data_IF_536142410577
#
_entry.id   IF_536142410577
#
_cell.length_a   1.000
_cell.length_b   1.000
_cell.length_c   1.000
_cell.angle_alpha   90.00
_cell.angle_beta   90.00
_cell.angle_gamma   90.00
#
_symmetry.space_group_name_H-M   'P 1'
#
loop_
_entity.id
_entity.type
_entity.pdbx_description
1 polymer ?
#
# COMPACT_ATOMS: atom_id res chain seq x y z
N UNK A 1 -18.41 25.39 -12.68
CA UNK A 1 -17.99 24.43 -11.50
C UNK A 1 -16.84 24.32 -11.02
N UNK A 2 -16.61 24.38 -9.72
CA UNK A 2 -15.58 24.53 -8.88
C UNK A 2 -14.65 23.45 -8.35
N UNK A 3 -13.21 23.73 -9.46
CA UNK A 3 -12.20 22.51 -9.20
C UNK A 3 -11.87 22.31 -7.65
N UNK A 4 -12.19 21.01 -7.52
CA UNK A 4 -11.46 20.36 -6.22
C UNK A 4 -10.19 20.23 -5.99
N UNK A 5 -9.43 20.72 -4.84
CA UNK A 5 -8.14 20.76 -4.81
C UNK A 5 -7.67 19.79 -3.38
N UNK A 6 -7.20 18.32 -4.33
CA UNK A 6 -7.27 17.62 -3.09
C UNK A 6 -5.36 17.32 -3.22
N UNK A 7 -4.91 17.53 -1.40
CA UNK A 7 -3.82 17.21 -0.87
C UNK A 7 -3.84 15.36 -0.48
N UNK A 8 -2.94 14.64 -1.77
CA UNK A 8 -2.75 13.14 -1.37
C UNK A 8 -1.40 13.96 -0.98
N UNK A 9 -1.74 12.85 1.03
CA UNK A 9 -0.04 12.64 1.70
C UNK A 9 0.34 11.24 1.39
N UNK A 10 1.16 10.68 0.81
CA UNK A 10 1.93 9.33 0.66
C UNK A 10 3.43 9.45 0.34
N UNK A 11 3.94 8.44 -0.30
CA UNK A 11 5.16 8.23 -0.84
C UNK A 11 5.69 6.83 0.19
N UNK A 12 6.81 7.48 0.51
CA UNK A 12 7.80 6.97 1.43
C UNK A 12 8.10 5.18 0.06
N UNK A 13 8.29 5.30 -1.16
CA UNK A 13 7.85 4.36 -1.68
C UNK A 13 9.44 3.40 -1.68
N UNK A 14 10.86 4.41 -1.43
CA UNK A 14 11.80 3.73 -0.86
C UNK A 14 12.00 3.03 -0.24
N UNK A 15 11.52 3.13 0.76
CA UNK A 15 11.36 2.14 2.03
C UNK A 15 10.33 0.95 1.96
N UNK A 16 9.14 0.77 1.22
CA UNK A 16 8.63 0.09 0.55
C UNK A 16 7.93 0.21 -0.58
N UNK A 17 8.09 -0.46 -1.57
CA UNK A 17 7.39 -0.01 -3.21
C UNK A 17 5.87 -0.49 -2.75
N UNK A 18 5.67 -1.24 -2.33
CA UNK A 18 4.17 -1.81 -2.21
C UNK A 18 3.09 -0.59 -1.97
N UNK A 19 3.54 0.65 -1.61
CA UNK A 19 2.90 1.77 -0.75
C UNK A 19 2.75 2.97 -2.21
N UNK A 20 3.67 2.46 -2.99
CA UNK A 20 3.59 2.93 -4.34
C UNK A 20 2.14 2.64 -5.06
N UNK A 21 1.95 1.14 -5.33
CA UNK A 21 0.71 0.39 -5.36
C UNK A 21 -0.77 0.91 -4.90
N UNK A 22 -1.01 1.32 -3.77
CA UNK A 22 -1.87 2.09 -3.05
C UNK A 22 -1.75 3.50 -3.43
N UNK A 23 -0.87 4.34 -3.66
CA UNK A 23 -0.85 5.81 -3.17
C UNK A 23 -1.11 6.51 -5.13
N UNK A 24 -1.05 5.00 -6.22
CA UNK A 24 -0.61 5.14 -7.29
C UNK A 24 -2.32 4.58 -7.90
N UNK A 25 -2.77 4.11 -7.11
CA UNK A 25 -4.59 3.18 -7.74
C UNK A 25 -5.50 4.26 -6.56
N UNK A 26 -5.17 4.36 -5.36
CA UNK A 26 -6.37 5.75 -4.98
C UNK A 26 -6.23 6.98 -5.83
N UNK A 27 -5.01 7.72 -6.29
CA UNK A 27 -5.26 8.73 -7.14
C UNK A 27 -5.79 8.51 -8.06
N UNK A 28 -5.81 7.26 -8.99
CA UNK A 28 -6.24 6.42 -10.13
C UNK A 28 -8.22 6.43 -9.69
N UNK A 29 -8.48 5.98 -8.66
CA UNK A 29 -10.02 6.04 -8.17
C UNK A 29 -10.86 7.15 -8.11
N UNK A 30 -10.13 8.38 -7.45
CA UNK A 30 -10.45 9.52 -7.46
C UNK A 30 -10.59 10.07 -8.82
N UNK A 31 -9.18 10.17 -9.14
CA UNK A 31 -9.80 10.67 -10.83
C UNK A 31 -10.87 9.95 -11.54
N UNK A 32 -11.12 9.11 -11.33
CA UNK A 32 -12.22 8.12 -12.02
C UNK A 32 -13.27 8.79 -11.55
N UNK A 33 -13.65 9.12 -9.84
CA UNK A 33 -14.70 9.06 -9.66
C UNK A 33 -14.73 10.95 -9.90
N UNK A 34 -14.66 11.72 -9.77
CA UNK A 34 -14.09 13.06 -10.28
C UNK A 34 -12.95 13.67 -11.00
N UNK A 35 -13.32 13.48 -12.33
CA UNK A 35 -12.06 13.70 -13.47
C UNK A 35 -11.57 15.33 -13.35
N UNK A 36 -12.32 16.17 -12.78
CA UNK A 36 -11.69 17.14 -12.68
C UNK A 36 -11.12 17.91 -11.54
N UNK A 37 -10.54 16.86 -10.82
CA UNK A 37 -9.92 17.29 -9.20
C UNK A 37 -8.34 17.66 -9.85
N UNK A 38 -7.68 18.78 -8.88
CA UNK A 38 -6.64 19.05 -8.67
C UNK A 38 -5.53 18.85 -7.57
N UNK A 39 -4.69 17.21 -8.14
CA UNK A 39 -4.05 16.38 -6.84
C UNK A 39 -3.19 17.03 -6.68
N UNK A 40 -2.50 17.42 -5.71
CA UNK A 40 -0.99 17.54 -4.99
C UNK A 40 -0.35 16.27 -4.63
N UNK A 41 0.25 15.84 -4.76
CA UNK A 41 1.19 14.60 -3.98
C UNK A 41 2.24 15.01 -3.39
N UNK A 42 2.19 15.00 -2.04
CA UNK A 42 3.28 15.11 -1.06
C UNK A 42 3.69 14.01 -0.44
N UNK A 43 4.89 13.97 -0.55
CA UNK A 43 5.71 12.85 0.48
C UNK A 43 5.47 13.10 2.10
N UNK A 44 5.38 11.78 2.52
CA UNK A 44 5.26 11.78 3.86
C UNK A 44 6.94 11.25 4.25
N UNK A 45 8.21 10.66 3.17
CA UNK A 45 9.01 10.51 3.55
C UNK A 45 10.34 10.87 4.56
N UNK A 46 9.70 12.71 4.52
CA UNK A 46 10.56 13.27 5.75
C UNK A 46 10.10 13.29 6.67
N UNK A 47 8.95 12.45 7.55
CA UNK A 47 8.79 12.30 8.69
C UNK A 47 8.98 10.70 8.67
N UNK A 48 8.67 9.73 7.88
CA UNK A 48 9.26 8.54 8.45
C UNK A 48 10.63 8.09 8.59
N UNK A 49 11.74 8.74 7.69
CA UNK A 49 13.10 8.79 7.85
C UNK A 49 13.65 9.35 9.04
N UNK A 50 12.72 10.53 9.69
CA UNK A 50 13.54 11.44 10.82
C UNK A 50 13.22 10.40 12.10
N UNK A 51 11.63 9.66 11.85
CA UNK A 51 11.38 8.63 13.23
C UNK A 51 12.60 7.61 13.51
N UNK A 52 13.40 7.30 12.43
CA UNK A 52 14.15 6.18 12.41
C UNK A 52 15.67 6.69 13.11
N UNK A 53 15.61 7.85 12.89
CA UNK A 53 17.00 8.59 13.49
C UNK A 53 17.22 9.37 14.31
N UNK A 54 15.43 9.43 14.78
CA UNK A 54 15.65 10.60 16.21
C UNK A 54 15.71 12.13 16.03
N UNK A 55 15.85 11.94 14.37
CA UNK A 55 16.30 13.50 13.92
C UNK A 55 14.76 14.47 14.46
N UNK A 56 15.19 15.95 14.86
CA UNK A 56 14.40 17.11 15.06
C UNK A 56 13.40 17.31 14.01
N UNK A 57 12.13 17.13 14.10
CA UNK A 57 10.93 17.18 13.09
C UNK A 57 11.27 18.75 12.55
N UNK A 58 11.11 19.74 14.10
CA UNK A 58 10.97 21.18 14.08
C UNK A 58 12.14 21.65 12.28
N UNK A 59 12.94 21.14 12.30
CA UNK A 59 13.53 21.77 11.35
C UNK A 59 13.17 21.19 10.03
N UNK A 60 12.06 20.72 9.43
CA UNK A 60 11.80 19.89 8.46
C UNK A 60 10.60 20.99 7.87
N UNK A 61 11.25 21.83 6.19
CA UNK A 61 9.61 22.28 5.98
C UNK A 61 8.92 21.28 5.87
N UNK A 62 7.65 21.86 6.26
CA UNK A 62 6.22 21.17 6.15
C UNK A 62 5.45 21.22 5.05
N UNK A 63 6.00 20.81 3.48
CA UNK A 63 5.30 21.15 2.34
C UNK A 63 3.40 21.20 2.66
N UNK A 64 3.20 19.83 2.94
CA UNK A 64 2.00 20.05 3.22
C UNK A 64 0.72 20.81 4.83
N UNK A 65 1.85 21.30 4.95
CA UNK A 65 1.01 22.41 5.98
C UNK A 65 0.99 23.52 5.62
N UNK A 66 1.11 24.22 4.23
CA UNK A 66 1.04 25.32 3.61
C UNK A 66 0.51 24.98 2.23
N UNK A 67 0.36 24.13 1.72
CA UNK A 67 -0.61 23.81 0.38
C UNK A 67 -2.01 24.10 0.55
N UNK A 68 -2.85 24.79 0.07
CA UNK A 68 -3.91 24.96 -0.45
C UNK A 68 -4.77 24.68 -1.16
N UNK A 69 -5.71 23.68 -0.03
CA UNK A 69 -6.75 22.77 -0.38
C UNK A 69 -8.18 22.35 0.02
N UNK A 70 -8.97 21.87 -0.94
CA UNK A 70 -10.16 21.85 -0.11
C UNK A 70 -10.49 20.44 0.70
N UNK A 71 -9.11 19.64 0.85
CA UNK A 71 -9.36 18.06 0.86
C UNK A 71 -8.09 17.24 1.12
N UNK A 72 -7.61 16.51 2.24
CA UNK A 72 -6.56 15.67 2.72
C UNK A 72 -6.87 14.29 2.25
N UNK A 73 -6.42 13.49 1.61
CA UNK A 73 -6.61 12.52 1.41
C UNK A 73 -5.26 11.19 1.91
N UNK A 74 -5.69 10.09 2.37
CA UNK A 74 -4.70 9.12 3.18
C UNK A 74 -5.18 8.03 2.84
N UNK A 75 -4.30 7.03 2.56
CA UNK A 75 -4.58 5.69 2.06
C UNK A 75 -3.47 4.93 2.59
N UNK A 76 -3.92 3.32 2.45
CA UNK A 76 -3.46 2.18 3.14
C UNK A 76 -3.02 1.62 5.02
N UNK A 77 -2.14 1.47 5.26
CA UNK A 77 -1.89 1.50 6.65
C UNK A 77 -1.56 2.35 7.04
N UNK A 78 -2.65 3.29 7.28
CA UNK A 78 -2.61 4.59 7.53
C UNK A 78 -3.14 4.61 9.55
N UNK A 79 -4.14 3.70 9.50
CA UNK A 79 -4.68 3.72 11.00
C UNK A 79 -4.33 2.95 11.86
N UNK A 80 -2.86 3.57 12.34
CA UNK A 80 -1.72 2.97 13.58
C UNK A 80 -1.62 4.40 14.02
N UNK A 81 -0.70 3.88 15.24
CA UNK A 81 0.01 5.11 16.35
C UNK A 81 1.17 5.34 15.65
N UNK A 82 1.59 4.46 14.86
CA UNK A 82 2.99 4.88 14.42
C UNK A 82 2.69 5.92 13.27
N UNK A 83 1.72 6.19 12.35
CA UNK A 83 1.69 6.59 11.28
C UNK A 83 0.90 7.90 12.28
N UNK A 84 0.07 7.94 13.29
CA UNK A 84 -0.58 9.48 13.96
C UNK A 84 0.68 9.69 14.60
N UNK A 85 1.42 8.90 14.93
CA UNK A 85 2.63 10.03 15.74
C UNK A 85 3.41 10.73 14.67
N UNK A 86 3.72 10.25 13.69
CA UNK A 86 4.12 10.66 12.64
C UNK A 86 3.92 12.16 11.86
N UNK A 87 2.36 11.65 11.49
CA UNK A 87 1.76 12.79 10.72
C UNK A 87 0.21 13.21 11.50
N UNK A 88 -0.31 12.78 12.69
CA UNK A 88 -1.24 13.41 13.29
C UNK A 88 -1.12 14.73 13.41
N UNK A 89 -0.11 15.55 13.88
CA UNK A 89 0.31 16.95 13.85
C UNK A 89 -0.36 17.74 12.73
N UNK A 90 0.04 17.13 11.54
CA UNK A 90 0.19 18.27 9.95
C UNK A 90 -1.19 18.11 10.05
N UNK A 91 -1.83 16.58 10.06
CA UNK A 91 -3.59 16.26 10.03
C UNK A 91 -4.38 17.35 10.64
N UNK A 92 -4.20 16.87 11.68
CA UNK A 92 -5.07 18.28 12.71
C UNK A 92 -5.02 19.17 12.53
N UNK A 93 -3.85 19.73 12.14
CA UNK A 93 -3.69 21.80 11.63
C UNK A 93 -4.07 21.41 10.50
N UNK A 94 -4.69 20.41 9.31
CA UNK A 94 -5.15 20.96 8.21
C UNK A 94 -6.72 21.08 8.70
N UNK A 95 -7.21 20.14 8.95
CA UNK A 95 -8.14 19.88 9.63
C UNK A 95 -9.26 21.03 10.42
N UNK A 96 -8.25 21.98 11.22
CA UNK A 96 -8.36 23.29 11.77
C UNK A 96 -8.64 24.33 11.31
N UNK A 97 -7.76 24.19 10.40
CA UNK A 97 -7.78 25.44 8.70
C UNK A 97 -9.65 24.94 7.66
N UNK A 98 -10.24 23.83 8.16
CA UNK A 98 -11.12 23.81 6.91
C UNK A 98 -10.85 22.41 6.37
N UNK A 99 -10.37 21.92 6.18
CA UNK A 99 -9.95 21.02 4.84
C UNK A 99 -10.43 19.43 5.32
N UNK A 100 -11.14 19.09 4.58
CA UNK A 100 -12.13 17.75 4.60
C UNK A 100 -10.93 16.84 4.53
N UNK A 101 -10.86 15.58 5.46
CA UNK A 101 -10.46 14.36 5.62
C UNK A 101 -11.06 13.40 4.91
N UNK A 102 -10.17 12.74 3.68
CA UNK A 102 -10.87 11.74 3.56
C UNK A 102 -10.01 10.80 3.87
N UNK A 103 -10.30 9.42 4.12
CA UNK A 103 -9.60 8.09 4.18
C UNK A 103 -10.09 6.92 3.13
N UNK A 104 -9.15 6.84 1.93
CA UNK A 104 -9.62 5.80 0.43
C UNK A 104 -8.68 4.52 0.93
N UNK A 105 -9.51 3.61 1.06
CA UNK A 105 -9.02 2.43 1.38
C UNK A 105 -7.79 1.96 2.45
N UNK A 106 -8.39 2.72 3.52
CA UNK A 106 -8.00 2.85 4.87
C UNK A 106 -7.71 1.81 5.61
N UNK A 107 -6.37 1.24 6.28
CA UNK A 107 -6.35 0.14 7.02
C UNK A 107 -5.58 0.34 8.41
N UNK A 108 -5.59 -0.88 9.39
CA UNK A 108 -4.73 -0.65 10.58
C UNK A 108 -3.35 -1.82 10.14
N UNK A 109 -2.73 -1.30 11.41
CA UNK A 109 -1.74 -2.15 11.27
C UNK A 109 -1.42 -3.72 12.32
N UNK A 110 -2.06 -3.78 13.25
CA UNK A 110 -1.83 -4.67 14.31
C UNK A 110 -3.23 -4.90 14.78
N UNK A 111 -4.40 -4.16 14.60
CA UNK A 111 -5.66 -4.35 15.35
C UNK A 111 -5.74 -4.72 16.66
N UNK A 112 -4.45 -4.48 17.61
CA UNK A 112 -4.75 -4.22 19.08
C UNK A 112 -5.78 -3.26 19.63
N UNK A 113 -6.27 -4.13 21.10
CA UNK A 113 -7.13 -2.91 21.57
C UNK A 113 -6.02 -1.81 21.69
N UNK A 114 -5.01 -1.46 22.35
CA UNK A 114 -4.09 -0.37 21.99
C UNK A 114 -4.20 0.54 20.51
N UNK A 115 -4.33 -0.29 19.71
CA UNK A 115 -4.18 0.72 18.57
C UNK A 115 -5.04 1.09 17.86
N UNK A 116 -6.51 0.31 18.16
CA UNK A 116 -8.05 1.25 17.88
C UNK A 116 -8.02 1.73 18.86
N UNK A 117 -7.69 1.86 19.75
CA UNK A 117 -7.99 3.19 21.01
C UNK A 117 -7.47 4.06 20.82
N UNK A 118 -6.60 4.21 20.62
CA UNK A 118 -5.36 5.25 19.77
C UNK A 118 -5.84 5.96 18.34
N UNK A 119 -6.09 5.52 17.56
CA UNK A 119 -7.03 5.35 16.81
C UNK A 119 -8.64 6.19 16.48
N UNK A 120 -9.14 5.42 17.17
CA UNK A 120 -10.59 5.87 17.77
C UNK A 120 -10.42 7.23 18.51
N UNK A 121 -9.28 7.44 18.81
CA UNK A 121 -9.04 9.10 19.91
C UNK A 121 -9.08 10.04 19.18
N UNK A 122 -7.54 9.80 17.94
CA UNK A 122 -7.56 10.44 17.13
C UNK A 122 -8.33 10.99 15.76
N UNK A 123 -9.54 10.19 15.48
CA UNK A 123 -10.40 10.35 14.24
C UNK A 123 -11.72 10.96 15.12
N UNK A 124 -11.91 10.48 16.50
CA UNK A 124 -12.87 11.85 16.72
C UNK A 124 -12.44 13.05 17.05
N UNK A 125 -10.82 13.34 17.11
CA UNK A 125 -10.52 14.60 16.99
C UNK A 125 -10.49 15.84 15.48
N UNK A 126 -10.41 14.24 14.58
CA UNK A 126 -9.98 14.22 13.68
C UNK A 126 -10.82 13.86 12.13
N UNK A 127 -12.65 14.24 12.64
CA UNK A 127 -13.03 12.81 12.01
C UNK A 127 -13.10 12.93 10.53
N UNK A 128 -13.09 11.81 9.84
CA UNK A 128 -13.07 11.43 8.30
C UNK A 128 -14.68 12.10 7.96
N UNK A 129 -14.46 13.08 6.60
CA UNK A 129 -15.37 13.33 5.93
C UNK A 129 -16.04 11.85 4.99
N UNK A 130 -14.90 11.19 4.60
CA UNK A 130 -15.47 9.83 3.63
C UNK A 130 -14.40 8.89 4.55
N UNK A 131 -14.58 8.14 4.77
CA UNK A 131 -14.16 7.28 4.99
C UNK A 131 -14.39 5.86 4.47
N UNK A 132 -13.20 5.07 3.69
CA UNK A 132 -13.45 4.60 2.49
C UNK A 132 -12.00 3.11 3.23
N UNK A 133 -12.73 1.88 4.29
CA UNK A 133 -11.91 0.56 4.61
C UNK A 133 -11.45 -0.29 3.50
N UNK A 134 -10.36 -0.72 3.91
CA UNK A 134 -9.74 -2.09 2.46
C UNK A 134 -10.48 -3.25 3.63
N UNK A 135 -10.76 -3.13 4.29
CA UNK A 135 -11.35 -4.33 4.91
C UNK A 135 -12.60 -4.84 6.29
N UNK A 136 -12.71 -5.32 6.59
CA UNK A 136 -14.16 -5.78 7.75
C UNK A 136 -13.82 -5.17 8.82
N UNK A 137 -12.84 -5.62 9.35
CA UNK A 137 -12.34 -5.45 10.42
C UNK A 137 -12.01 -3.26 10.79
N UNK A 138 -11.34 -3.27 9.64
CA UNK A 138 -10.84 -1.94 10.05
C UNK A 138 -12.69 -0.73 9.66
N UNK A 139 -13.90 -1.00 8.73
CA UNK A 139 -14.88 -1.02 8.81
C UNK A 139 -15.18 -1.05 10.34
N UNK A 140 -15.49 -1.68 10.38
CA UNK A 140 -16.36 -1.98 11.79
C UNK A 140 -15.76 -1.35 13.20
N UNK A 141 -14.70 -1.32 13.50
CA UNK A 141 -13.73 -0.16 13.98
C UNK A 141 -14.09 1.20 13.87
N UNK A 142 -14.01 1.80 12.68
CA UNK A 142 -13.90 3.01 12.70
C UNK A 142 -14.92 4.07 12.20
N UNK A 143 -15.85 3.07 11.03
CA UNK A 143 -16.56 3.84 10.00
C UNK A 143 -17.85 4.47 10.72
N UNK A 144 -18.41 4.51 12.02
CA UNK A 144 -19.54 5.34 12.71
C UNK A 144 -18.56 6.55 13.05
N UNK A 145 -17.36 6.68 12.91
CA UNK A 145 -16.53 8.21 13.37
C UNK A 145 -16.72 9.21 11.86
N UNK A 146 -16.79 8.92 10.60
CA UNK A 146 -17.02 9.62 9.75
C UNK A 146 -18.53 10.22 9.11
N UNK A 147 -18.82 10.97 8.41
CA UNK A 147 -19.90 11.39 7.81
C UNK A 147 -20.19 10.62 6.73
N UNK A 148 -19.60 10.04 6.02
CA UNK A 148 -19.62 9.35 5.15
C UNK A 148 -18.69 8.07 5.26
N UNK A 149 -19.29 6.96 4.55
CA UNK A 149 -18.41 5.67 4.87
C UNK A 149 -19.14 4.33 4.14
N UNK A 150 -17.84 3.56 3.53
CA UNK A 150 -18.14 2.83 2.78
C UNK A 150 -16.96 1.31 3.01
N UNK A 151 -17.57 0.17 3.11
CA UNK A 151 -16.64 -0.82 2.84
C UNK A 151 -15.58 -1.37 1.75
N UNK A 152 -14.99 -0.50 1.57
CA UNK A 152 -14.24 -0.59 0.38
C UNK A 152 -13.75 -2.07 -0.03
N UNK A 153 -12.29 -1.73 -0.82
CA UNK A 153 -11.26 -2.10 -1.33
C UNK A 153 -9.57 -1.91 -0.89
N UNK A 154 -8.89 -2.20 -1.37
CA UNK A 154 -7.21 -1.99 -0.87
C UNK A 154 -7.75 -1.10 -2.52
N UNK A 155 -6.54 0.48 -2.15
CA UNK A 155 -6.47 0.85 -3.69
C UNK A 155 -5.14 0.30 -4.35
N UNK A 156 -4.98 -0.29 -4.17
CA UNK A 156 -3.08 -1.37 -4.57
C UNK A 156 -3.93 -2.16 -5.87
N UNK A 157 -5.43 -2.83 -5.87
CA UNK A 157 -6.03 -3.02 -6.84
C UNK A 157 -6.95 -2.45 -7.71
N UNK A 158 -6.61 -1.17 -7.88
CA UNK A 158 -6.80 -0.48 -9.48
C UNK A 158 -5.53 -0.04 -10.30
N UNK A 159 -4.59 -0.84 -9.93
CA UNK A 159 -3.17 -0.81 -10.12
C UNK A 159 -3.10 -1.30 -11.62
N UNK A 160 -4.04 -1.97 -11.93
CA UNK A 160 -4.36 -2.88 -13.09
C UNK A 160 -5.42 -2.14 -14.37
N UNK A 161 -5.84 -1.23 -14.04
CA UNK A 161 -6.91 0.09 -14.90
C UNK A 161 -6.17 1.33 -15.27
N UNK A 162 -4.85 1.86 -15.28
CA UNK A 162 -4.19 2.36 -15.34
C UNK A 162 -2.82 2.05 -16.25
N UNK A 163 -2.22 0.91 -15.69
CA UNK A 163 -1.07 0.29 -15.93
C UNK A 163 -1.19 -0.65 -17.43
N UNK A 164 -0.23 -0.34 -18.19
CA UNK A 164 -0.34 -1.15 -19.34
C UNK A 164 0.87 -1.70 -19.27
N UNK A 165 0.77 -3.17 -19.29
CA UNK A 165 2.20 -3.75 -18.62
C UNK A 165 3.12 -3.85 -20.23
N UNK A 166 4.50 -3.44 -20.54
CA UNK A 166 5.25 -4.13 -21.52
C UNK A 166 5.46 -5.04 -22.17
N UNK A 167 5.51 -5.49 -23.45
CA UNK A 167 6.09 -6.74 -24.02
C UNK A 167 7.05 -6.92 -23.10
N UNK A 168 7.37 -8.38 -22.50
CA UNK A 168 8.67 -8.40 -22.03
C UNK A 168 9.13 -10.25 -22.74
N UNK A 169 10.23 -9.93 -23.50
CA UNK A 169 10.96 -10.80 -24.39
C UNK A 169 11.75 -11.76 -23.14
N UNK A 170 10.95 -12.76 -22.55
CA UNK A 170 11.41 -13.36 -21.64
C UNK A 170 10.31 -15.03 -21.52
N UNK A 171 11.25 -16.26 -20.65
CA UNK A 171 10.11 -16.94 -21.21
C UNK A 171 9.01 -17.32 -19.34
N UNK A 172 8.52 -18.03 -19.49
CA UNK A 172 7.49 -18.25 -18.40
C UNK A 172 8.42 -18.70 -17.25
N UNK A 173 8.22 -17.31 -16.32
CA UNK A 173 8.42 -17.30 -14.92
C UNK A 173 7.64 -17.17 -13.91
N UNK A 174 8.20 -17.51 -12.43
CA UNK A 174 7.56 -17.04 -11.63
C UNK A 174 8.06 -16.04 -10.55
N UNK A 175 7.44 -15.14 -9.90
CA UNK A 175 8.27 -14.15 -8.77
C UNK A 175 8.71 -14.37 -7.59
N UNK A 176 9.55 -14.54 -6.99
CA UNK A 176 9.49 -14.26 -5.19
C UNK A 176 9.95 -13.22 -4.91
N UNK A 177 8.88 -12.84 -3.58
CA UNK A 177 9.54 -11.55 -3.45
C UNK A 177 9.39 -11.92 -1.47
N UNK A 178 10.64 -12.04 -1.62
CA UNK A 178 10.90 -12.08 -0.04
C UNK A 178 11.54 -11.07 0.98
N UNK A 179 11.27 -10.14 1.89
CA UNK A 179 11.55 -9.31 2.19
C UNK A 179 11.71 -9.69 3.72
N UNK A 180 13.14 -9.46 4.66
CA UNK A 180 13.05 -9.16 5.76
C UNK A 180 11.75 -8.54 6.70
N UNK A 181 10.93 -8.80 7.29
CA UNK A 181 9.96 -8.43 8.44
C UNK A 181 10.59 -7.89 10.03
N UNK A 182 10.36 -6.68 10.10
CA UNK A 182 10.98 -6.58 11.29
C UNK A 182 12.23 -5.43 11.40
N UNK A 183 12.60 -4.27 11.94
CA UNK A 183 14.05 -3.87 12.00
C UNK A 183 15.00 -4.04 12.25
N UNK A 184 16.14 -3.76 12.41
CA UNK A 184 17.64 -3.95 11.86
C UNK A 184 17.95 -5.09 12.77
N UNK A 185 17.52 -4.97 13.83
CA UNK A 185 17.70 -6.33 14.64
C UNK A 185 17.45 -7.67 13.79
N UNK A 186 16.00 -7.91 13.48
CA UNK A 186 15.57 -8.71 13.14
C UNK A 186 15.91 -9.08 11.91
N UNK A 187 16.48 -8.03 11.26
CA UNK A 187 17.54 -8.11 9.68
C UNK A 187 18.95 -8.92 9.69
N UNK A 188 19.43 -8.54 10.85
CA UNK A 188 20.68 -9.31 11.53
C UNK A 188 20.41 -10.53 11.94
N UNK A 189 19.45 -11.16 12.48
CA UNK A 189 19.01 -12.44 13.05
C UNK A 189 18.95 -13.20 11.53
N UNK A 190 17.99 -12.61 10.69
CA UNK A 190 17.70 -13.46 9.62
C UNK A 190 19.19 -13.46 8.46
N UNK A 191 19.98 -12.41 8.28
CA UNK A 191 21.79 -12.40 7.99
C UNK A 191 22.20 -14.06 8.37
N UNK A 192 22.50 -13.89 10.01
CA UNK A 192 23.14 -15.04 10.62
C UNK A 192 22.30 -16.68 10.26
N UNK A 193 21.34 -16.31 10.46
CA UNK A 193 20.25 -17.80 10.14
C UNK A 193 20.84 -18.30 8.62
N UNK A 194 20.58 -17.10 7.85
CA UNK A 194 21.31 -17.90 6.45
C UNK A 194 22.85 -17.73 5.86
N UNK A 195 23.86 -17.25 7.11
CA UNK A 195 24.67 -17.42 6.77
C UNK A 195 25.40 -18.70 6.94
N UNK A 196 24.07 -19.49 8.07
CA UNK A 196 24.49 -20.72 7.95
C UNK A 196 23.29 -21.89 7.36
N UNK A 197 22.81 -21.34 6.71
CA UNK A 197 21.65 -22.51 5.89
C UNK A 197 22.48 -22.87 5.05
N UNK A 198 21.83 -24.59 5.26
CA UNK A 198 22.69 -25.42 4.22
C UNK A 198 21.78 -25.31 2.73
N UNK A 199 20.66 -24.54 2.79
CA UNK A 199 20.15 -24.54 0.92
C UNK A 199 20.39 -22.89 0.51
N UNK A 200 22.23 -22.42 0.27
CA UNK A 200 22.37 -21.55 0.25
C UNK A 200 22.27 -21.43 -1.57
N UNK A 201 21.88 -23.15 -2.30
CA UNK A 201 21.59 -23.21 -3.66
C UNK A 201 20.19 -22.35 -4.01
N UNK A 202 19.26 -22.34 -3.06
CA UNK A 202 17.95 -21.99 -3.66
C UNK A 202 18.27 -20.44 -4.05
N UNK A 203 18.85 -19.52 -3.32
CA UNK A 203 19.34 -18.07 -3.77
C UNK A 203 19.72 -18.01 -5.08
N UNK A 204 20.71 -18.92 -5.42
CA UNK A 204 21.58 -18.66 -6.63
C UNK A 204 20.81 -19.60 -7.67
N UNK A 205 19.98 -20.29 -7.06
CA UNK A 205 19.26 -21.36 -8.26
C UNK A 205 18.18 -19.93 -9.53
N UNK A 206 18.23 -20.46 -10.54
CA UNK A 206 17.53 -19.51 -11.49
C UNK A 206 16.04 -19.86 -12.27
N UNK A 207 15.97 -20.99 -12.02
CA UNK A 207 14.64 -22.05 -12.62
C UNK A 207 14.60 -23.10 -11.80
N UNK A 208 13.45 -23.10 -11.46
CA UNK A 208 12.66 -24.41 -10.78
C UNK A 208 11.63 -25.04 -11.71
N UNK A 209 11.40 -26.32 -11.83
CA UNK A 209 10.23 -27.02 -12.87
C UNK A 209 10.45 -26.30 -14.17
N UNK A 210 11.30 -25.85 -14.65
CA UNK A 210 11.93 -25.43 -15.90
C UNK A 210 11.28 -23.95 -16.41
N UNK A 211 10.69 -23.27 -14.97
CA UNK A 211 10.51 -21.83 -15.33
C UNK A 211 11.44 -20.98 -14.68
N UNK A 212 11.71 -19.98 -15.12
CA UNK A 212 12.42 -18.82 -14.78
C UNK A 212 12.13 -18.47 -13.30
N UNK A 213 13.10 -18.05 -12.71
CA UNK A 213 12.79 -17.44 -11.18
C UNK A 213 13.43 -15.88 -11.32
N UNK A 214 12.03 -15.10 -11.17
CA UNK A 214 12.83 -13.44 -10.45
C UNK A 214 12.21 -12.98 -9.17
N UNK A 215 13.36 -12.81 -8.61
CA UNK A 215 13.48 -12.13 -7.46
C UNK A 215 13.26 -10.63 -6.91
N UNK A 216 12.46 -9.91 -6.38
CA UNK A 216 12.41 -8.76 -6.05
C UNK A 216 12.05 -8.46 -4.57
N UNK A 217 12.67 -7.31 -4.27
CA UNK A 217 12.38 -6.84 -3.13
C UNK A 217 11.88 -5.81 -2.77
N UNK A 218 10.47 -5.42 -1.81
CA UNK A 218 10.01 -4.41 -1.88
C UNK A 218 10.43 -3.37 -0.83
N UNK A 219 11.27 -3.70 -0.04
CA UNK A 219 12.05 -2.56 0.85
C UNK A 219 13.23 -2.75 0.23
N UNK A 220 13.43 -1.70 0.25
CA UNK A 220 15.16 -1.01 -0.11
C UNK A 220 15.91 -0.28 1.00
N UNK A 221 16.75 -1.24 1.37
CA UNK A 221 17.80 -1.11 2.60
C UNK A 221 19.38 -0.55 1.88
N UNK A 222 19.51 0.98 1.94
CA UNK A 222 20.45 1.17 0.99
C UNK A 222 22.23 1.02 1.97
N UNK A 223 21.75 0.56 2.91
CA UNK A 223 22.91 0.02 3.33
C UNK A 223 23.86 -1.68 3.14
N UNK A 224 22.73 -2.26 2.33
CA UNK A 224 23.36 -3.15 1.97
C UNK A 224 22.78 -4.15 0.97
N UNK A 225 23.81 -3.39 0.39
CA UNK A 225 23.22 -3.88 -1.19
C UNK A 225 23.88 -4.59 -1.88
N UNK A 226 25.20 -5.62 -1.24
CA UNK A 226 25.73 -6.47 -1.51
C UNK A 226 24.96 -8.14 -1.14
N UNK A 227 24.31 -7.78 -0.25
CA UNK A 227 23.05 -8.43 -0.01
C UNK A 227 22.40 -9.12 -1.30
N UNK A 228 21.72 -8.17 -2.25
CA UNK A 228 20.83 -8.56 -3.44
C UNK A 228 22.05 -9.22 -4.45
N UNK A 229 23.09 -8.88 -4.77
CA UNK A 229 23.77 -9.32 -5.59
C UNK A 229 24.36 -11.11 -5.20
N UNK A 230 24.00 -11.55 -4.43
CA UNK A 230 24.16 -12.98 -3.84
C UNK A 230 22.80 -13.93 -4.78
N UNK A 231 21.61 -13.34 -4.72
CA UNK A 231 20.60 -13.89 -5.23
C UNK A 231 20.24 -13.80 -7.07
N UNK A 232 19.85 -14.87 -7.51
CA UNK A 232 19.93 -15.01 -9.04
C UNK A 232 18.59 -14.07 -9.55
N UNK A 233 18.48 -13.00 -10.76
CA UNK A 233 17.67 -12.97 -11.33
C UNK A 233 16.48 -12.11 -10.24
N UNK A 234 17.38 -10.78 -9.65
CA UNK A 234 17.18 -10.24 -8.80
C UNK A 234 17.03 -8.37 -9.51
N UNK A 235 15.27 -8.20 -9.74
CA UNK A 235 15.27 -6.98 -10.06
C UNK A 235 14.73 -6.49 -8.51
N UNK A 236 15.47 -4.72 -8.31
CA UNK A 236 15.51 -3.88 -7.52
C UNK A 236 15.62 -2.56 -8.16
N UNK A 237 14.21 -1.51 -7.75
CA UNK A 237 13.90 -0.70 -8.25
C UNK A 237 13.38 0.54 -7.29
N UNK A 238 13.46 1.33 -7.61
CA UNK A 238 12.63 2.77 -6.83
C UNK A 238 11.58 2.98 -7.64
N UNK A 239 11.52 2.42 -8.96
CA UNK A 239 10.29 2.92 -10.25
C UNK A 239 8.91 1.39 -9.88
N UNK A 240 7.68 1.75 -9.14
CA UNK A 240 7.10 0.69 -9.12
C UNK A 240 6.45 0.29 -10.64
N UNK A 241 6.60 0.77 -11.93
CA UNK A 241 5.93 0.49 -12.82
C UNK A 241 7.03 -1.05 -13.33
N UNK A 242 8.01 -0.85 -12.80
CA UNK A 242 9.07 -2.35 -13.33
C UNK A 242 8.73 -3.67 -12.50
N UNK A 243 8.35 -3.34 -11.06
CA UNK A 243 7.49 -4.37 -10.52
C UNK A 243 6.47 -4.66 -10.81
N UNK A 244 5.30 -3.37 -11.63
CA UNK A 244 4.13 -3.75 -12.31
C UNK A 244 4.23 -4.84 -13.43
N UNK A 245 5.00 -4.43 -14.42
CA UNK A 245 5.30 -5.05 -15.75
C UNK A 245 5.46 -6.44 -15.17
N UNK A 246 6.13 -7.02 -13.55
CA UNK A 246 6.83 -8.25 -13.80
C UNK A 246 5.04 -9.47 -13.19
N UNK A 247 4.42 -8.50 -12.24
CA UNK A 247 3.43 -8.82 -11.31
C UNK A 247 2.18 -8.87 -12.77
N UNK A 248 2.56 -7.95 -14.14
CA UNK A 248 1.77 -8.38 -15.00
C UNK A 248 1.52 -9.76 -15.62
N UNK A 249 2.96 -10.17 -15.69
CA UNK A 249 3.14 -11.06 -16.62
C UNK A 249 3.74 -12.46 -15.99
N UNK A 250 4.21 -12.37 -14.99
CA UNK A 250 3.59 -13.75 -14.17
C UNK A 250 3.10 -14.75 -14.10
N UNK A 251 3.33 -16.18 -13.94
CA UNK A 251 2.58 -17.14 -13.98
C UNK A 251 1.92 -17.39 -12.24
N UNK A 252 2.96 -17.11 -11.33
CA UNK A 252 2.84 -17.29 -10.31
C UNK A 252 3.09 -16.19 -9.30
N UNK A 253 3.20 -15.46 -8.05
CA UNK A 253 4.04 -15.16 -6.84
C UNK A 253 4.07 -15.35 -5.49
N UNK A 254 5.21 -15.76 -5.20
CA UNK A 254 5.18 -16.55 -3.61
C UNK A 254 6.18 -15.18 -2.84
N UNK A 255 5.00 -14.53 -2.01
CA UNK A 255 6.02 -13.22 -1.41
C UNK A 255 5.01 -13.63 0.10
N UNK A 256 6.09 -12.62 0.79
CA UNK A 256 5.54 -12.24 2.75
C UNK A 256 5.16 -10.86 2.56
N UNK A 257 5.24 -10.29 1.59
CA UNK A 257 4.58 -9.03 1.09
C UNK A 257 3.23 -8.80 0.87
N UNK A 258 2.00 -8.35 1.64
CA UNK A 258 0.91 -8.59 1.09
C UNK A 258 0.85 -7.60 -0.26
N UNK A 259 1.24 -6.47 -0.61
CA UNK A 259 1.23 -5.73 -2.06
C UNK A 259 1.60 -6.32 -2.99
N UNK A 260 2.26 -7.57 -2.91
CA UNK A 260 3.18 -8.02 -3.87
C UNK A 260 1.94 -8.92 -4.60
N UNK A 261 1.40 -9.33 -3.68
CA UNK A 261 -0.02 -10.59 -3.78
C UNK A 261 -1.00 -9.60 -4.36
N UNK A 262 -1.36 -8.41 -3.72
CA UNK A 262 -2.51 -7.30 -4.29
C UNK A 262 -2.29 -7.06 -5.94
N UNK A 263 -0.86 -6.58 -6.19
CA UNK A 263 -0.51 -6.11 -7.47
C UNK A 263 -0.66 -7.58 -8.58
N UNK A 264 -0.45 -8.62 -7.90
CA UNK A 264 0.02 -9.74 -8.65
C UNK A 264 -1.83 -10.35 -8.90
N UNK A 265 -2.29 -10.42 -8.02
CA UNK A 265 -3.67 -10.60 -8.21
C UNK A 265 -4.91 -9.69 -8.86
N UNK A 266 -4.52 -8.15 -9.00
CA UNK A 266 -4.77 -7.02 -9.84
C UNK A 266 -4.86 -7.46 -11.32
N UNK A 267 -3.45 -8.21 -11.60
CA UNK A 267 -3.59 -8.51 -12.79
C UNK A 267 -4.39 -9.92 -13.47
N UNK A 268 -5.29 -10.01 -12.84
CA UNK A 268 -5.53 -11.51 -12.66
C UNK A 268 -4.39 -13.01 -12.78
N UNK A 269 -3.42 -12.59 -11.67
CA UNK A 269 -2.46 -14.11 -11.65
C UNK A 269 -1.96 -14.62 -10.53
N UNK A 270 -2.20 -15.90 -10.16
CA UNK A 270 -1.96 -15.83 -9.04
C UNK A 270 -0.92 -15.99 -8.04
N UNK A 271 -0.90 -16.06 -6.42
CA UNK A 271 -0.54 -15.59 -5.35
C UNK A 271 -0.58 -16.61 -4.52
N UNK A 272 0.50 -16.31 -3.71
CA UNK A 272 0.72 -17.12 -2.23
C UNK A 272 1.24 -16.57 -1.36
N UNK A 273 0.64 -16.00 -0.17
CA UNK A 273 1.18 -15.01 0.99
C UNK A 273 1.91 -16.19 2.37
N UNK A 274 3.21 -15.63 2.57
CA UNK A 274 3.64 -16.83 3.71
C UNK A 274 4.53 -15.50 4.55
N UNK A 275 2.47 -14.71 4.91
CA UNK A 275 3.10 -14.08 6.06
C UNK A 275 1.63 -14.03 6.78
N UNK A 276 1.64 -13.60 8.17
CA UNK A 276 0.57 -13.98 9.40
C UNK A 276 0.08 -12.77 10.10
N UNK A 277 0.56 -12.00 9.34
CA UNK A 277 0.03 -10.30 9.11
C UNK A 277 -1.47 -10.25 9.50
N UNK A 278 -2.23 -9.56 10.41
CA UNK A 278 -3.22 -9.20 10.44
C UNK A 278 -4.47 -8.63 8.56
N UNK A 279 -3.70 -7.64 8.36
CA UNK A 279 -3.29 -6.21 7.19
C UNK A 279 -3.53 -7.80 5.74
N UNK A 280 -3.35 -8.97 5.89
CA UNK A 280 -4.04 -10.04 4.93
C UNK A 280 -5.87 -9.87 4.91
N UNK A 281 -6.24 -9.41 5.85
CA UNK A 281 -7.61 -9.81 5.79
C UNK A 281 -8.54 -8.88 4.20
N UNK A 282 -7.63 -7.47 4.16
CA UNK A 282 -7.75 -7.67 2.44
C UNK A 282 -8.10 -8.16 1.67
N UNK A 283 -7.17 -9.45 1.29
CA UNK A 283 -7.10 -10.27 0.39
C UNK A 283 -8.86 -10.51 0.42
N UNK A 284 -9.41 -10.66 1.33
CA UNK A 284 -10.69 -11.95 1.77
C UNK A 284 -12.10 -10.79 0.55
N UNK A 285 -12.06 -9.47 0.82
CA UNK A 285 -12.47 -9.07 -0.22
C UNK A 285 -12.82 -9.48 -1.66
N UNK A 286 -11.65 -9.94 -2.12
CA UNK A 286 -11.28 -10.71 -3.65
C UNK A 286 -11.43 -11.98 -3.53
N UNK A 287 -11.71 -12.56 -2.48
CA UNK A 287 -12.04 -14.05 -2.67
C UNK A 287 -10.85 -14.71 -2.71
N UNK A 288 -9.64 -14.23 -1.98
CA UNK A 288 -8.72 -14.57 -1.61
C UNK A 288 -7.98 -15.44 -0.44
N UNK A 289 -9.04 -15.26 0.48
CA UNK A 289 -8.98 -16.10 1.88
C UNK A 289 -7.74 -17.13 1.54
N UNK A 290 -7.67 -17.95 1.21
CA UNK A 290 -6.97 -19.28 1.05
C UNK A 290 -5.78 -18.93 1.08
N UNK A 291 -5.27 -18.01 0.50
CA UNK A 291 -3.95 -17.41 0.12
C UNK A 291 -2.86 -17.87 0.88
N UNK A 292 -3.20 -17.91 2.20
CA UNK A 292 -1.67 -18.27 2.76
C UNK A 292 -1.87 -19.80 3.20
N UNK A 293 -2.80 -20.37 2.41
CA UNK A 293 -2.46 -22.34 2.37
C UNK A 293 -2.08 -22.38 0.64
N UNK A 294 -2.83 -22.10 0.16
CA UNK A 294 -2.85 -22.28 -1.09
C UNK A 294 -2.24 -21.22 -2.37
N UNK A 295 -1.47 -21.34 -3.26
CA UNK A 295 -1.41 -20.85 -4.37
C UNK A 295 -3.02 -20.48 -4.88
N UNK A 296 -3.24 -19.26 -5.01
CA UNK A 296 -4.76 -19.13 -4.97
C UNK A 296 -5.24 -17.55 -6.38
N UNK A 297 -6.28 -17.92 -7.00
CA UNK A 297 -6.35 -17.32 -8.26
C UNK A 297 -7.59 -15.63 -7.58
N UNK A 298 -7.30 -14.42 -7.52
CA UNK A 298 -8.34 -13.46 -7.88
C UNK A 298 -9.82 -14.18 -8.49
N UNK A 299 -10.81 -13.52 -7.69
CA UNK A 299 -12.07 -13.58 -8.23
C UNK A 299 -12.24 -12.02 -8.61
N UNK A 300 -11.91 -12.10 -10.14
CA UNK A 300 -11.77 -11.21 -11.08
C UNK A 300 -13.12 -10.22 -10.78
N UNK A 301 -14.04 -10.30 -11.27
CA UNK A 301 -16.01 -10.42 -11.40
C UNK A 301 -15.67 -9.36 -9.96
N UNK A 302 -15.40 -10.15 -8.83
CA UNK A 302 -15.71 -9.22 -7.60
C UNK A 302 -15.04 -8.06 -7.16
N UNK A 303 -13.21 -8.48 -7.83
CA UNK A 303 -12.52 -7.12 -8.14
C UNK A 303 -12.92 -5.63 -8.41
N UNK A 304 -13.37 -6.43 -9.93
CA UNK A 304 -14.52 -5.13 -10.88
C UNK A 304 -15.51 -4.25 -9.91
N UNK A 305 -16.69 -5.42 -9.26
CA UNK A 305 -17.08 -4.73 -8.91
C UNK A 305 -17.07 -4.10 -7.31
N UNK A 306 -16.34 -4.67 -7.04
CA UNK A 306 -16.02 -3.50 -5.55
C UNK A 306 -15.00 -2.33 -5.65
N UNK A 307 -14.29 -2.94 -7.01
CA UNK A 307 -13.56 -0.99 -7.56
C UNK A 307 -14.42 -0.35 -8.33
N UNK A 308 -15.87 -0.59 -8.94
CA UNK A 308 -16.68 0.49 -9.59
C UNK A 308 -17.74 0.73 -8.45
N UNK A 309 -17.86 -0.10 -6.99
CA UNK A 309 -18.80 0.26 -6.12
C UNK A 309 -18.05 1.25 -5.75
N UNK A 310 -17.11 1.06 -5.12
CA UNK A 310 -15.97 2.35 -4.40
C UNK A 310 -16.16 3.45 -5.36
N UNK A 311 -15.47 3.62 -6.40
CA UNK A 311 -15.71 4.72 -7.34
C UNK A 311 -17.41 5.44 -7.38
N UNK A 312 -17.87 4.56 -7.35
CA UNK A 312 -19.49 5.24 -7.91
C UNK A 312 -19.77 5.85 -6.18
N UNK A 313 -19.50 5.57 -4.68
CA UNK A 313 -19.38 6.05 -3.28
C UNK A 313 -18.97 7.09 -3.69
N UNK A 314 -17.11 7.21 -3.80
CA UNK A 314 -16.43 8.62 -3.98
C UNK A 314 -17.31 9.41 -5.28
N UNK A 315 -17.74 9.41 -6.21
CA UNK A 315 -17.86 9.90 -7.12
C UNK A 315 -19.44 10.62 -6.89
N UNK A 316 -20.46 10.03 -5.91
CA UNK A 316 -21.89 10.71 -5.81
C UNK A 316 -21.22 11.58 -4.47
N UNK A 317 -20.40 11.69 -3.55
CA UNK A 317 -20.20 12.69 -2.32
C UNK A 317 -19.18 13.89 -3.36
N UNK A 318 -18.19 13.49 -4.18
CA UNK A 318 -17.51 14.78 -4.59
C UNK A 318 -17.69 15.41 -5.57
N UNK A 319 -18.53 15.30 -6.68
CA UNK A 319 -19.63 15.70 -7.98
C UNK A 319 -20.44 16.99 -7.33
N UNK A 320 -21.27 16.39 -5.87
CA UNK A 320 -21.97 16.99 -5.30
C UNK A 320 -21.58 18.30 -4.71
N UNK A 321 -19.94 17.78 -4.18
CA UNK A 321 -19.14 19.09 -3.64
C UNK A 321 -18.96 20.23 -5.08
N UNK A 322 -18.61 19.83 -6.59
CA UNK A 322 -18.24 20.60 -7.44
C UNK A 322 -19.50 21.31 -7.94
N UNK A 323 -20.44 20.72 -8.03
CA UNK A 323 -21.93 21.66 -8.70
C UNK A 323 -21.91 22.97 -7.42
#
# INVERSE_FOLDING_TARGET
>A
MKTLRILYLGGGWITNIGNAFIDLGSIHSLRMACPDIQIYFVSDMPRVIFSIFRANLSNVFDLAGVIKCDHLVLSGAILSAKFIQLNGSVISKLIKKGVKLIINGGGGSTYTEEEIDTVTRFLRKNPPYIFISRDRQTFENYSYLSEYSYDGIDCGFFVSDFFVPAELDLPDFIVLNFDPIGGPFNYLAFLIKHLFDKNKKLFRTSTIDGKLIIRTHHSFIPFMPHRYFREANVLISDNPYDYLNLYAHTKATYSNRVHACVATLAFNNPARLFSNTPRAALLDRVGANTIREKLTYPDIQKIRDEKLNQVKFLSKILVEETS
#
